data_IF_813234783218
#
_entry.id   IF_813234783218
#
_cell.length_a   1.000
_cell.length_b   1.000
_cell.length_c   1.000
_cell.angle_alpha   90.00
_cell.angle_beta   90.00
_cell.angle_gamma   90.00
#
_symmetry.space_group_name_H-M   'P 1'
#
loop_
_entity.id
_entity.type
_entity.pdbx_description
1 polymer ?
#
# COMPACT_ATOMS: atom_id res chain seq x y z
N UNK A 1 12.85 -6.93 11.12
CA UNK A 1 13.32 -5.89 10.38
C UNK A 1 12.49 -4.84 9.31
N UNK A 2 12.32 -3.96 9.74
CA UNK A 2 11.04 -2.76 9.02
C UNK A 2 11.38 -3.23 7.28
N UNK A 3 10.91 -3.75 6.27
CA UNK A 3 10.67 -3.40 5.07
C UNK A 3 11.50 -2.02 5.04
N UNK A 4 12.12 -2.33 3.45
CA UNK A 4 12.59 -0.99 2.87
C UNK A 4 11.87 -1.49 1.53
N UNK A 5 11.28 -0.17 1.15
CA UNK A 5 10.94 -1.00 -0.59
C UNK A 5 12.19 -0.33 -1.27
N UNK A 6 12.20 -0.44 -2.62
CA UNK A 6 12.66 0.15 -3.47
C UNK A 6 12.90 2.07 -3.48
N UNK A 7 13.76 2.79 -3.59
CA UNK A 7 14.36 3.91 -3.21
C UNK A 7 14.64 4.51 -4.70
N UNK A 8 13.60 4.97 -5.34
CA UNK A 8 13.62 5.34 -6.63
C UNK A 8 15.05 6.91 -6.57
N UNK A 9 15.82 7.12 -7.67
CA UNK A 9 16.42 8.02 -7.51
C UNK A 9 15.81 9.07 -8.34
N UNK A 10 15.55 10.18 -8.14
CA UNK A 10 14.94 11.44 -8.56
C UNK A 10 16.00 12.51 -9.53
N UNK A 11 15.45 12.74 -10.77
CA UNK A 11 15.94 13.78 -10.99
C UNK A 11 15.22 15.16 -11.92
N UNK A 12 15.91 16.52 -11.10
CA UNK A 12 15.54 17.38 -11.38
C UNK A 12 13.99 18.25 -10.87
N UNK A 13 13.84 17.04 -9.92
CA UNK A 13 12.65 17.41 -9.59
C UNK A 13 12.35 18.87 -8.44
N UNK A 14 12.00 19.96 -8.29
CA UNK A 14 11.39 20.52 -7.74
C UNK A 14 11.08 20.20 -6.10
N UNK A 15 11.06 20.79 -5.14
CA UNK A 15 10.47 19.53 -3.95
C UNK A 15 9.40 19.82 -3.74
N UNK A 16 8.07 20.50 -4.64
CA UNK A 16 7.03 19.93 -4.45
C UNK A 16 6.97 18.24 -5.11
N UNK A 17 7.31 18.54 -6.76
CA UNK A 17 7.40 17.34 -7.59
C UNK A 17 7.86 16.31 -7.02
N UNK A 18 9.05 16.01 -5.97
CA UNK A 18 9.56 15.17 -5.11
C UNK A 18 8.49 14.68 -3.75
N UNK A 19 7.94 15.30 -3.28
CA UNK A 19 6.69 14.96 -2.42
C UNK A 19 5.88 14.47 -3.43
N UNK A 20 4.69 15.13 -4.08
CA UNK A 20 3.92 14.84 -5.04
C UNK A 20 4.59 13.10 -5.78
N UNK A 21 6.08 12.69 -5.95
CA UNK A 21 6.86 11.44 -6.58
C UNK A 21 6.43 10.84 -5.42
N UNK A 22 6.89 10.84 -3.84
CA UNK A 22 6.83 10.11 -2.75
C UNK A 22 5.60 9.82 -2.25
N UNK A 23 3.92 11.13 -2.22
CA UNK A 23 3.00 10.28 -2.08
C UNK A 23 2.80 9.25 -2.97
N UNK A 24 2.91 9.62 -4.37
CA UNK A 24 2.06 8.80 -5.46
C UNK A 24 2.76 7.60 -5.01
N UNK A 25 4.54 7.26 -4.59
CA UNK A 25 4.87 6.22 -4.79
C UNK A 25 4.24 5.20 -3.40
N UNK A 26 4.16 5.41 -2.25
CA UNK A 26 3.29 5.29 -1.14
C UNK A 26 2.24 4.48 -1.62
N UNK A 27 0.81 5.84 -1.90
CA UNK A 27 0.05 5.28 -2.40
C UNK A 27 -0.03 3.71 -3.20
N UNK A 28 0.98 3.86 -4.29
CA UNK A 28 1.25 2.79 -5.16
C UNK A 28 1.74 1.55 -4.80
N UNK A 29 2.64 1.92 -3.44
CA UNK A 29 2.32 0.78 -2.62
C UNK A 29 1.12 -0.21 -1.63
N UNK A 30 0.09 1.16 -1.44
CA UNK A 30 -0.91 0.39 -0.91
C UNK A 30 -2.04 -0.36 -2.01
N UNK A 31 -1.63 0.43 -3.16
CA UNK A 31 -2.45 -0.68 -3.92
C UNK A 31 -1.92 -2.04 -4.38
N UNK A 32 -0.20 -2.21 -3.92
CA UNK A 32 0.34 -3.56 -4.11
C UNK A 32 0.06 -4.45 -3.49
N UNK A 33 -0.30 -3.62 -2.15
CA UNK A 33 -0.13 -4.41 -0.74
C UNK A 33 -1.76 -5.14 -1.07
N UNK A 34 -2.68 -4.65 -1.37
CA UNK A 34 -4.18 -4.76 -1.82
C UNK A 34 -3.69 -5.74 -2.76
N UNK A 35 -3.25 -5.55 -3.82
CA UNK A 35 -3.41 -6.89 -4.86
C UNK A 35 -2.89 -8.08 -4.30
N UNK A 36 -1.47 -7.68 -3.67
CA UNK A 36 -0.81 -8.56 -2.83
C UNK A 36 -2.24 -9.64 -2.34
N UNK A 37 -2.86 -8.89 -0.94
CA UNK A 37 -4.03 -9.64 -0.72
C UNK A 37 -4.78 -10.80 -1.27
N UNK A 38 -5.09 -9.97 -2.14
CA UNK A 38 -6.35 -10.81 -3.20
C UNK A 38 -5.43 -11.85 -4.14
N UNK A 39 -4.38 -11.81 -4.52
CA UNK A 39 -3.51 -12.77 -5.45
C UNK A 39 -3.29 -14.12 -5.34
N UNK A 40 -3.53 -14.47 -6.49
CA UNK A 40 -2.94 -16.21 -6.54
C UNK A 40 -2.58 -16.48 -5.24
N UNK A 41 -3.52 -18.10 -4.79
CA UNK A 41 -2.95 -18.52 -3.29
C UNK A 41 -3.27 -17.48 -2.23
N UNK A 42 -4.28 -16.26 -2.44
CA UNK A 42 -4.29 -15.94 -0.94
C UNK A 42 -5.74 -15.73 -1.49
N UNK A 43 -6.26 -14.63 -0.77
CA UNK A 43 -7.86 -14.68 -0.88
C UNK A 43 -8.75 -13.68 -1.85
N UNK A 44 -7.97 -15.15 -3.17
CA UNK A 44 -9.06 -15.03 -4.50
C UNK A 44 -10.25 -14.29 -4.41
N UNK A 45 -11.02 -13.09 -5.12
CA UNK A 45 -11.97 -12.38 -5.88
C UNK A 45 -12.35 -12.83 -6.75
N UNK A 46 -14.08 -13.13 -7.10
CA UNK A 46 -14.66 -13.42 -8.25
C UNK A 46 -14.36 -12.42 -8.90
N UNK A 47 -14.81 -10.87 -8.07
CA UNK A 47 -14.11 -9.36 -9.43
C UNK A 47 -12.90 -10.02 -10.30
N UNK A 48 -11.80 -10.54 -9.57
CA UNK A 48 -10.01 -11.03 -10.35
C UNK A 48 -10.44 -11.48 -11.63
N UNK A 49 -11.54 -12.34 -11.45
CA UNK A 49 -11.53 -13.31 -12.76
C UNK A 49 -12.18 -12.40 -13.43
N UNK A 50 -13.16 -11.27 -13.57
CA UNK A 50 -13.54 -10.26 -14.51
C UNK A 50 -12.69 -9.43 -14.70
N UNK A 51 -11.41 -9.37 -14.73
CA UNK A 51 -10.96 -8.92 -15.37
C UNK A 51 -8.87 -9.71 -15.88
N UNK A 52 -8.97 -10.84 -15.18
CA UNK A 52 -8.26 -11.02 -15.38
C UNK A 52 -8.09 -12.58 -16.11
N UNK A 53 -9.08 -13.02 -15.85
CA UNK A 53 -9.82 -14.53 -16.47
C UNK A 53 -9.94 -15.53 -15.36
N UNK A 54 -10.46 -16.65 -15.24
CA UNK A 54 -10.54 -17.82 -14.23
C UNK A 54 -9.17 -18.55 -14.58
N UNK A 55 -8.19 -18.51 -15.12
CA UNK A 55 -7.06 -18.90 -15.41
C UNK A 55 -5.64 -18.57 -14.50
N UNK A 56 -5.94 -16.95 -14.67
CA UNK A 56 -4.81 -16.59 -13.46
C UNK A 56 -4.72 -17.44 -12.17
N UNK A 57 -6.04 -17.35 -11.58
CA UNK A 57 -5.75 -18.43 -10.31
C UNK A 57 -5.53 -19.69 -10.35
N UNK A 58 -5.53 -20.12 -11.36
CA UNK A 58 -5.12 -21.35 -11.60
C UNK A 58 -3.79 -21.97 -12.29
N UNK A 59 -2.88 -20.76 -12.17
CA UNK A 59 -1.90 -20.74 -12.64
C UNK A 59 -0.73 -21.14 -11.82
N UNK A 60 -0.60 -22.81 -11.81
CA UNK A 60 0.17 -23.37 -10.50
C UNK A 60 1.05 -24.57 -11.86
N UNK A 61 2.24 -24.77 -10.81
CA UNK A 61 2.93 -25.54 -12.26
C UNK A 61 3.11 -27.02 -11.49
N UNK A 62 3.40 -27.41 -12.31
CA UNK A 62 3.44 -29.37 -11.63
C UNK A 62 3.71 -30.03 -10.42
N UNK A 63 3.92 -29.13 -9.72
CA UNK A 63 4.36 -29.34 -8.23
C UNK A 63 3.23 -28.01 -7.15
N UNK A 64 2.40 -27.78 -7.59
CA UNK A 64 1.83 -26.75 -7.46
C UNK A 64 2.49 -25.07 -6.64
N UNK A 65 3.74 -25.03 -7.13
CA UNK A 65 4.10 -23.93 -7.41
C UNK A 65 3.17 -22.82 -8.10
N UNK A 66 3.60 -21.16 -7.20
CA UNK A 66 2.61 -20.55 -8.16
C UNK A 66 3.08 -20.23 -9.56
N UNK A 67 2.31 -19.74 -10.51
CA UNK A 67 2.33 -19.59 -11.90
C UNK A 67 3.24 -17.61 -11.53
N UNK A 68 3.65 -17.28 -13.16
CA UNK A 68 4.10 -16.54 -13.62
C UNK A 68 3.55 -15.06 -12.61
N UNK A 69 2.55 -15.03 -12.82
CA UNK A 69 1.52 -13.98 -12.71
C UNK A 69 1.54 -14.19 -11.38
N UNK A 70 1.37 -14.52 -10.50
CA UNK A 70 1.86 -14.72 -9.15
C UNK A 70 3.09 -13.66 -7.96
N UNK A 71 3.89 -14.52 -8.99
CA UNK A 71 5.21 -13.77 -8.94
C UNK A 71 4.99 -12.71 -9.12
N UNK A 72 4.79 -12.11 -10.34
CA UNK A 72 4.44 -10.55 -10.91
C UNK A 72 4.02 -9.29 -9.29
N UNK A 73 3.05 -9.93 -9.04
CA UNK A 73 1.90 -9.25 -8.43
C UNK A 73 2.87 -9.43 -6.51
N UNK A 74 3.67 -10.57 -6.20
CA UNK A 74 5.01 -10.59 -5.57
C UNK A 74 5.90 -9.77 -5.54
N UNK A 75 6.20 -9.51 -6.81
CA UNK A 75 7.51 -8.41 -6.77
C UNK A 75 7.18 -7.01 -7.23
N UNK A 76 5.85 -7.17 -7.24
CA UNK A 76 5.59 -5.56 -7.50
C UNK A 76 5.22 -5.16 -5.69
N UNK A 77 4.71 -6.09 -5.14
CA UNK A 77 4.57 -5.57 -3.60
C UNK A 77 6.05 -5.48 -3.07
N UNK A 78 6.73 -6.07 -3.54
CA UNK A 78 8.20 -6.38 -3.11
C UNK A 78 8.87 -5.40 -3.57
N UNK A 79 8.73 -4.55 -4.80
CA UNK A 79 9.00 -3.26 -5.07
C UNK A 79 8.66 -2.35 -3.82
N UNK A 80 7.94 -1.93 -3.02
CA UNK A 80 7.10 -0.92 -2.18
C UNK A 80 8.13 -1.59 -0.64
N UNK A 81 7.53 -2.48 -0.39
CA UNK A 81 7.70 -3.00 1.17
C UNK A 81 8.65 -4.35 1.28
N UNK A 82 9.39 -4.43 0.39
CA UNK A 82 10.38 -5.93 0.68
C UNK A 82 11.50 -5.67 1.63
N UNK A 83 10.98 -6.62 2.83
CA UNK A 83 12.55 -6.83 3.89
C UNK A 83 14.04 -6.37 3.10
N UNK A 84 15.19 -6.54 4.11
CA UNK A 84 16.74 -6.48 3.75
C UNK A 84 16.60 -8.07 2.73
N UNK A 85 17.03 -7.95 1.16
CA UNK A 85 17.40 -9.06 0.61
C UNK A 85 16.41 -9.62 -0.12
N UNK A 86 15.17 -8.93 0.13
CA UNK A 86 13.72 -9.46 -0.38
C UNK A 86 13.02 -8.60 -1.24
N UNK A 87 13.56 -7.27 -2.14
CA UNK A 87 13.31 -6.75 -2.96
C UNK A 87 13.68 -7.37 -4.62
N UNK A 88 12.52 -7.17 -5.64
CA UNK A 88 13.58 -7.23 -6.66
C UNK A 88 14.27 -7.31 -7.10
N UNK A 89 15.37 -8.43 -7.11
CA UNK A 89 17.28 -8.20 -6.97
C UNK A 89 17.62 -7.13 -7.95
N UNK A 90 18.30 -6.69 -7.76
CA UNK A 90 19.45 -6.05 -8.23
C UNK A 90 18.51 -5.02 -9.58
N UNK A 91 17.42 -4.49 -8.99
CA UNK A 91 16.32 -3.59 -9.17
C UNK A 91 16.82 -2.14 -9.11
N UNK A 92 17.19 -1.12 -10.07
CA UNK A 92 16.76 0.47 -9.63
C UNK A 92 16.14 0.97 -10.46
N UNK A 93 15.55 1.90 -10.02
CA UNK A 93 14.56 2.84 -11.42
C UNK A 93 14.73 4.53 -10.94
N UNK A 94 14.58 5.41 -12.37
CA UNK A 94 14.96 6.62 -11.97
C UNK A 94 13.87 7.61 -12.25
N UNK A 95 13.29 8.71 -11.61
CA UNK A 95 11.93 9.40 -11.94
C UNK A 95 12.79 10.63 -12.86
N UNK A 96 12.31 10.85 -14.41
CA UNK A 96 12.53 11.90 -14.85
C UNK A 96 11.54 13.34 -14.41
N UNK A 97 11.62 14.19 -13.68
CA UNK A 97 10.37 14.91 -13.76
C UNK A 97 10.32 15.79 -14.71
N UNK A 98 11.34 15.72 -16.38
CA UNK A 98 10.82 16.21 -17.31
C UNK A 98 11.73 15.29 -18.42
N UNK A 99 10.94 15.57 -19.48
CA UNK A 99 11.63 14.70 -20.56
C UNK A 99 12.68 15.02 -21.36
N UNK A 100 12.86 16.43 -21.36
CA UNK A 100 14.16 16.70 -22.02
C UNK A 100 15.50 16.54 -20.82
N UNK A 101 15.35 16.03 -19.71
CA UNK A 101 16.17 15.44 -19.07
C UNK A 101 16.61 14.05 -18.96
N UNK A 102 15.76 13.49 -19.63
CA UNK A 102 15.40 12.38 -20.12
C UNK A 102 16.59 12.02 -21.64
N UNK A 103 16.31 12.67 -22.38
CA UNK A 103 17.47 13.12 -23.83
C UNK A 103 16.34 14.50 -24.46
N UNK A 104 17.63 14.74 -24.72
CA UNK A 104 17.35 15.66 -25.68
C UNK A 104 16.33 16.08 -27.46
N UNK A 105 16.35 14.69 -27.46
CA UNK A 105 15.22 14.28 -29.19
C UNK A 105 14.10 14.25 -28.50
N UNK A 106 13.45 13.48 -27.21
CA UNK A 106 12.51 13.02 -26.47
C UNK A 106 11.37 13.91 -27.03
N UNK A 107 9.89 13.53 -27.18
CA UNK A 107 8.93 14.26 -27.66
C UNK A 107 7.49 13.82 -27.31
N UNK A 108 7.59 12.44 -26.68
CA UNK A 108 6.55 11.52 -26.06
C UNK A 108 5.80 11.98 -25.28
N UNK A 109 6.08 12.75 -24.30
CA UNK A 109 4.92 13.30 -23.61
C UNK A 109 4.30 14.59 -24.19
N UNK A 110 5.29 15.63 -25.57
CA UNK A 110 4.29 16.53 -26.37
C UNK A 110 3.71 15.94 -27.32
N UNK A 111 4.16 14.73 -27.66
CA UNK A 111 3.20 13.47 -29.02
C UNK A 111 2.05 12.93 -28.69
N UNK A 112 2.29 12.69 -27.28
CA UNK A 112 0.94 12.09 -27.02
C UNK A 112 0.50 12.76 -25.72
N UNK A 113 -0.46 13.96 -26.21
CA UNK A 113 -0.75 14.52 -24.97
C UNK A 113 -1.49 14.57 -23.96
N UNK A 114 -1.85 12.91 -24.05
CA UNK A 114 -2.72 12.18 -22.69
C UNK A 114 -1.40 11.15 -21.89
N UNK A 115 -0.28 11.23 -22.09
CA UNK A 115 0.59 10.32 -21.54
C UNK A 115 0.93 11.17 -20.12
N UNK A 116 0.90 10.03 -19.27
CA UNK A 116 1.03 10.32 -17.92
C UNK A 116 2.42 10.33 -17.57
N UNK A 117 3.15 8.58 -17.98
CA UNK A 117 4.15 8.60 -17.82
C UNK A 117 5.01 7.42 -18.91
N UNK A 118 6.09 7.79 -18.93
CA UNK A 118 6.52 6.30 -19.96
C UNK A 118 7.66 5.49 -19.40
N UNK A 119 7.90 4.49 -19.76
CA UNK A 119 9.38 3.40 -19.35
C UNK A 119 9.70 3.07 -19.69
N UNK A 120 11.18 2.49 -20.03
CA UNK A 120 11.80 1.38 -21.06
C UNK A 120 12.47 0.70 -19.50
N UNK A 121 13.47 -0.66 -20.42
CA UNK A 121 14.32 -1.20 -19.38
C UNK A 121 15.93 -0.67 -20.16
N UNK A 122 16.80 -1.14 -19.31
CA UNK A 122 18.02 -1.18 -19.36
C UNK A 122 19.27 -2.03 -18.74
N UNK A 123 19.24 -3.34 -19.22
CA UNK A 123 19.25 -4.51 -18.73
C UNK A 123 21.31 -4.00 -18.25
N UNK A 124 21.71 -4.50 -17.14
CA UNK A 124 23.04 -4.42 -17.17
C UNK A 124 23.88 -5.58 -16.61
N UNK A 125 24.69 -5.85 -16.95
CA UNK A 125 25.35 -7.49 -16.34
C UNK A 125 24.78 -7.80 -15.22
N UNK A 126 25.09 -6.64 -13.74
CA UNK A 126 24.91 -7.07 -12.59
C UNK A 126 23.55 -6.22 -11.98
N UNK A 127 22.76 -5.56 -12.76
CA UNK A 127 21.48 -4.69 -12.36
C UNK A 127 20.90 -4.31 -13.44
N UNK A 128 19.15 -4.38 -13.40
CA UNK A 128 18.62 -3.59 -14.36
C UNK A 128 17.59 -2.33 -13.90
N UNK A 129 17.74 -1.49 -14.72
CA UNK A 129 18.01 -0.07 -14.77
C UNK A 129 16.44 0.18 -15.26
N UNK A 130 15.28 0.99 -14.81
CA UNK A 130 14.52 0.86 -15.05
C UNK A 130 14.01 2.64 -15.06
N UNK A 131 14.06 3.44 -16.38
CA UNK A 131 13.52 4.50 -16.21
C UNK A 131 12.42 5.14 -16.10
N UNK A 132 11.82 5.95 -15.58
CA UNK A 132 10.22 6.25 -15.57
C UNK A 132 10.54 7.68 -16.09
N UNK A 133 9.87 8.33 -17.12
CA UNK A 133 9.89 9.63 -17.23
C UNK A 133 8.30 10.00 -16.91
N UNK A 134 8.39 11.37 -16.15
CA UNK A 134 6.79 12.07 -15.38
C UNK A 134 6.40 12.97 -16.82
N UNK A 135 5.24 12.80 -17.45
CA UNK A 135 5.07 13.77 -18.49
C UNK A 135 3.59 14.77 -17.56
N UNK A 136 3.62 16.06 -18.14
CA UNK A 136 2.55 17.08 -17.89
C UNK A 136 1.49 16.56 -16.99
N UNK A 137 0.81 15.74 -17.79
CA UNK A 137 -0.80 15.40 -17.61
C UNK A 137 -0.53 14.30 -16.12
N UNK A 138 0.54 14.01 -15.59
CA UNK A 138 0.65 13.28 -14.36
C UNK A 138 0.44 14.02 -13.15
N UNK A 139 0.92 15.12 -12.91
CA UNK A 139 1.00 16.27 -11.86
C UNK A 139 -0.70 16.85 -12.10
N UNK A 140 -1.44 16.62 -12.94
CA UNK A 140 -2.97 17.05 -13.04
C UNK A 140 -3.92 16.14 -12.42
N UNK A 141 -3.38 15.19 -11.80
CA UNK A 141 -4.36 13.80 -11.83
C UNK A 141 -4.22 14.15 -9.94
N UNK A 142 -5.50 13.05 -9.39
CA UNK A 142 -5.66 13.24 -7.98
C UNK A 142 -5.06 12.55 -7.13
N UNK A 143 -4.81 12.28 -5.60
CA UNK A 143 -4.02 11.62 -4.63
C UNK A 143 -5.22 10.11 -5.00
N UNK A 144 -4.67 8.97 -4.99
CA UNK A 144 -5.35 7.89 -4.36
C UNK A 144 -6.59 8.11 -3.26
N UNK A 145 -5.71 9.33 -2.32
CA UNK A 145 -6.43 9.57 -1.15
C UNK A 145 -8.46 9.87 -1.62
N UNK A 146 -8.11 10.96 -2.72
CA UNK A 146 -9.54 12.09 -3.20
C UNK A 146 -10.45 10.90 -3.52
N UNK A 147 -10.71 9.79 -4.18
CA UNK A 147 -11.36 9.12 -4.74
C UNK A 147 -12.14 7.93 -3.33
N UNK A 148 -10.86 7.54 -2.85
CA UNK A 148 -11.40 6.85 -1.44
C UNK A 148 -12.24 7.53 -0.43
N UNK A 149 -12.14 8.96 -0.39
CA UNK A 149 -12.67 9.80 0.58
C UNK A 149 -14.53 9.83 -0.04
N UNK A 150 -14.58 10.00 -1.32
CA UNK A 150 -15.52 9.98 -2.25
C UNK A 150 -16.24 8.64 -2.33
N UNK A 151 -15.79 7.76 -1.95
CA UNK A 151 -16.55 6.30 -2.36
C UNK A 151 -16.96 5.88 -0.67
N UNK A 152 -16.67 6.70 -0.06
CA UNK A 152 -17.40 6.47 1.46
C UNK A 152 -18.91 6.60 1.83
N UNK A 153 -19.97 5.50 1.58
CA UNK A 153 -21.42 5.56 1.65
C UNK A 153 -21.85 5.87 -0.17
N UNK A 154 -20.92 5.96 -1.21
CA UNK A 154 -21.35 5.79 -2.33
C UNK A 154 -20.94 4.10 -3.40
N UNK A 155 -21.61 3.57 -3.02
CA UNK A 155 -21.75 2.15 -3.74
C UNK A 155 -21.84 2.55 -5.26
N UNK A 156 -22.53 4.03 -5.45
CA UNK A 156 -23.15 3.94 -7.13
C UNK A 156 -21.49 4.46 -7.68
N UNK A 157 -20.42 5.23 -6.73
CA UNK A 157 -18.74 5.98 -7.39
C UNK A 157 -18.24 4.24 -7.06
N UNK A 158 -18.29 3.19 -6.04
CA UNK A 158 -17.71 2.73 -5.70
C UNK A 158 -17.62 1.69 -6.89
N UNK A 159 -18.46 1.49 -7.86
CA UNK A 159 -19.02 0.23 -8.57
C UNK A 159 -18.39 0.71 -9.73
N UNK A 160 -17.69 1.90 -9.59
CA UNK A 160 -17.63 2.47 -11.26
C UNK A 160 -15.93 3.15 -11.61
N UNK A 161 -15.36 1.93 -11.93
CA UNK A 161 -14.26 1.47 -12.17
C UNK A 161 -13.51 3.06 -12.78
N UNK A 162 -13.80 3.82 -13.67
CA UNK A 162 -13.37 4.80 -13.98
C UNK A 162 -13.04 6.03 -13.15
N UNK A 163 -13.70 5.87 -11.67
CA UNK A 163 -13.77 6.74 -11.19
C UNK A 163 -12.05 6.23 -10.31
N UNK A 164 -11.55 4.85 -10.47
CA UNK A 164 -10.55 4.86 -9.68
C UNK A 164 -9.55 4.74 -10.39
N UNK A 165 -9.26 4.63 -11.70
CA UNK A 165 -8.24 4.86 -12.66
C UNK A 165 -7.59 6.34 -12.99
N UNK A 166 -8.34 7.64 -12.20
CA UNK A 166 -7.83 8.76 -12.25
C UNK A 166 -6.53 9.00 -10.93
N UNK A 167 -5.87 8.68 -10.83
CA UNK A 167 -5.08 9.10 -9.94
C UNK A 167 -3.57 8.81 -10.20
N UNK A 168 -2.45 9.80 -9.32
CA UNK A 168 -1.30 9.08 -9.50
C UNK A 168 -0.80 8.04 -9.06
N UNK A 169 -1.18 7.76 -8.18
CA UNK A 169 -0.91 5.79 -7.65
C UNK A 169 -0.83 4.99 -8.66
N UNK A 170 -1.62 4.95 -9.31
CA UNK A 170 -2.27 3.97 -10.36
C UNK A 170 -1.45 4.40 -11.32
N UNK A 171 -1.03 6.01 -11.95
CA UNK A 171 0.33 5.47 -13.18
C UNK A 171 1.75 4.78 -12.37
N UNK A 172 2.00 4.98 -11.30
CA UNK A 172 3.22 4.34 -10.56
C UNK A 172 3.20 3.50 -10.61
N UNK A 173 1.89 2.36 -10.30
CA UNK A 173 1.48 1.42 -10.21
C UNK A 173 1.91 0.26 -11.92
N UNK A 174 1.67 1.05 -12.49
CA UNK A 174 1.35 0.61 -13.86
C UNK A 174 2.79 0.51 -14.13
N UNK A 175 3.33 1.46 -14.29
CA UNK A 175 5.19 1.92 -14.80
C UNK A 175 5.84 0.79 -14.29
N UNK A 176 5.47 0.37 -12.87
CA UNK A 176 6.47 -0.62 -12.27
C UNK A 176 6.18 -2.12 -13.25
N UNK A 177 4.59 -2.34 -13.18
CA UNK A 177 4.85 -3.74 -14.43
C UNK A 177 5.33 -3.44 -15.70
N UNK A 178 5.91 -2.46 -16.03
CA UNK A 178 6.27 -2.71 -17.19
C UNK A 178 8.20 -3.13 -16.95
N UNK A 179 8.97 -2.90 -15.83
CA UNK A 179 10.22 -3.23 -15.18
C UNK A 179 10.50 -4.59 -15.51
N UNK A 180 10.65 -4.97 -16.80
CA UNK A 180 11.07 -6.52 -17.21
C UNK A 180 12.95 -6.56 -16.81
N UNK A 181 12.77 -7.53 -16.57
CA UNK A 181 12.62 -8.89 -16.01
C UNK A 181 12.33 -9.09 -14.40
N UNK A 182 12.54 -8.08 -13.74
CA UNK A 182 12.08 -7.72 -12.23
C UNK A 182 11.26 -7.44 -11.54
N UNK A 183 10.40 -6.98 -12.19
CA UNK A 183 8.76 -6.99 -11.73
C UNK A 183 7.80 -7.66 -12.52
N UNK A 184 8.13 -7.41 -13.75
CA UNK A 184 7.31 -8.74 -15.03
C UNK A 184 7.92 -9.83 -15.35
N UNK A 185 7.84 -11.04 -15.34
CA UNK A 185 8.31 -11.64 -16.21
C UNK A 185 7.28 -13.29 -16.15
N UNK A 186 6.95 -13.15 -17.35
CA UNK A 186 6.77 -12.37 -18.81
C UNK A 186 6.67 -11.41 -18.85
N UNK A 187 6.96 -10.23 -19.86
CA UNK A 187 7.43 -8.79 -19.79
C UNK A 187 6.36 -8.63 -20.11
N UNK A 188 5.25 -7.85 -19.14
CA UNK A 188 4.09 -6.71 -19.26
C UNK A 188 4.23 -5.54 -20.45
N UNK A 189 4.68 -6.10 -21.49
CA UNK A 189 6.02 -4.50 -22.30
C UNK A 189 4.50 -3.99 -23.35
N UNK A 190 3.39 -5.17 -23.01
CA UNK A 190 1.99 -4.52 -24.37
C UNK A 190 1.02 -3.83 -23.53
N UNK A 191 1.01 -2.49 -24.06
CA UNK A 191 -0.25 -1.65 -23.77
C UNK A 191 -1.10 -1.94 -24.44
N UNK A 192 -1.71 -3.05 -24.73
CA UNK A 192 -2.56 -3.59 -25.74
C UNK A 192 -4.12 -2.96 -25.53
N UNK A 193 -4.24 -3.08 -24.38
CA UNK A 193 -5.97 -2.38 -23.65
C UNK A 193 -5.57 -1.90 -22.94
N UNK A 194 -5.91 -0.51 -22.65
CA UNK A 194 -6.47 0.49 -21.78
C UNK A 194 -8.37 0.75 -21.67
N UNK A 195 -9.05 0.18 -22.28
CA UNK A 195 -10.41 0.49 -21.82
C UNK A 195 -10.53 -1.00 -21.16
N UNK A 196 -11.51 -0.60 -20.11
CA UNK A 196 -12.10 -1.23 -19.17
C UNK A 196 -12.74 -2.75 -20.09
N UNK A 197 -13.82 -2.31 -20.86
CA UNK A 197 -14.27 -3.35 -22.19
C UNK A 197 -13.24 -4.37 -23.00
N UNK A 198 -12.20 -3.54 -23.32
CA UNK A 198 -11.46 -4.48 -24.08
C UNK A 198 -10.49 -5.24 -23.26
N UNK A 199 -10.04 -4.99 -21.72
CA UNK A 199 -9.34 -5.84 -20.61
C UNK A 199 -10.22 -6.93 -20.86
N UNK A 200 -11.86 -6.56 -20.40
CA UNK A 200 -12.73 -7.63 -19.95
C UNK A 200 -12.76 -8.79 -20.71
N UNK A 201 -13.40 -7.91 -22.63
CA UNK A 201 -13.58 -9.06 -23.40
C UNK A 201 -11.69 -10.01 -23.41
N UNK A 202 -10.59 -9.33 -23.18
CA UNK A 202 -9.65 -10.48 -23.39
C UNK A 202 -9.74 -11.54 -22.22
N UNK A 203 -10.27 -10.92 -20.53
CA UNK A 203 -10.22 -11.84 -19.87
C UNK A 203 -11.22 -13.06 -20.01
N UNK A 204 -12.33 -12.52 -20.56
CA UNK A 204 -13.74 -13.49 -20.97
C UNK A 204 -12.84 -14.66 -22.25
N UNK A 205 -12.50 -13.65 -22.86
CA UNK A 205 -11.81 -15.46 -23.79
C UNK A 205 -10.92 -15.66 -23.28
N UNK A 206 -9.78 -15.78 -21.70
CA UNK A 206 -9.06 -16.27 -21.13
C UNK A 206 -7.23 -15.89 -22.25
N UNK A 207 -7.66 -15.32 -22.87
CA UNK A 207 -6.71 -14.65 -23.32
C UNK A 207 -5.27 -14.68 -23.07
N UNK A 208 -4.10 -15.26 -23.32
CA UNK A 208 -2.92 -14.99 -23.09
C UNK A 208 -2.18 -13.62 -22.82
N UNK A 209 -2.61 -12.74 -23.55
CA UNK A 209 -2.64 -11.56 -23.33
C UNK A 209 -2.86 -10.29 -22.23
N UNK A 210 -4.19 -11.11 -21.63
CA UNK A 210 -4.52 -10.31 -19.91
C UNK A 210 -3.09 -10.36 -19.19
N UNK A 211 -2.29 -11.70 -19.29
CA UNK A 211 -1.35 -11.73 -18.10
C UNK A 211 0.08 -11.10 -18.25
N UNK A 212 0.10 -10.32 -20.17
CA UNK A 212 0.89 -9.75 -20.22
C UNK A 212 0.53 -7.99 -20.24
N UNK A 213 -0.70 -7.58 -20.13
CA UNK A 213 -1.30 -6.56 -19.97
C UNK A 213 -1.05 -5.70 -18.68
N UNK A 214 -0.18 -4.65 -18.19
CA UNK A 214 0.05 -4.29 -17.04
C UNK A 214 -1.54 -3.52 -16.61
N UNK A 215 -2.07 -3.16 -17.30
CA UNK A 215 -3.39 -2.43 -17.02
C UNK A 215 -4.51 -3.67 -16.42
N UNK A 216 -4.06 -4.92 -17.04
CA UNK A 216 -5.27 -6.05 -16.46
C UNK A 216 -4.89 -6.13 -15.02
N UNK A 217 -3.74 -6.11 -14.36
CA UNK A 217 -3.48 -6.21 -13.00
C UNK A 217 -3.73 -4.62 -12.29
N UNK A 218 -3.82 -3.92 -12.33
CA UNK A 218 -4.43 -2.50 -12.27
C UNK A 218 -5.90 -2.51 -12.01
N UNK A 219 -6.27 -3.18 -12.47
CA UNK A 219 -7.75 -3.49 -12.68
C UNK A 219 -8.40 -4.59 -11.87
N UNK A 220 -7.32 -5.41 -11.26
CA UNK A 220 -7.82 -6.07 -10.11
C UNK A 220 -7.57 -5.31 -8.53
N UNK A 221 -6.92 -4.55 -8.37
CA UNK A 221 -6.53 -4.07 -7.26
C UNK A 221 -7.87 -3.22 -6.40
N UNK A 222 -8.51 -2.38 -7.23
CA UNK A 222 -9.90 -2.11 -6.84
C UNK A 222 -10.80 -3.46 -6.28
N UNK A 223 -10.69 -3.12 -5.36
CA UNK A 223 -11.65 -4.27 -4.61
C UNK A 223 -13.41 -4.34 -4.59
N UNK A 224 -13.65 -4.41 -5.44
CA UNK A 224 -15.39 -4.82 -5.73
C UNK A 224 -15.66 -5.92 -5.51
N UNK A 225 -16.18 -5.72 -4.33
CA UNK A 225 -16.88 -7.52 -3.85
C UNK A 225 -17.98 -7.58 -4.67
N UNK A 226 -18.69 -6.84 -5.63
CA UNK A 226 -19.67 -7.08 -6.05
C UNK A 226 -18.72 -6.92 -7.97
N UNK A 227 -19.64 -7.15 -9.09
CA UNK A 227 -19.13 -7.05 -10.42
C UNK A 227 -19.15 -5.80 -10.61
N UNK A 228 -18.58 -4.98 -10.83
CA UNK A 228 -18.30 -3.39 -11.49
C UNK A 228 -19.57 -3.53 -12.39
N UNK A 229 -20.82 -2.21 -12.19
CA UNK A 229 -21.02 -2.10 -13.40
C UNK A 229 -20.22 -0.82 -13.96
N UNK A 230 -20.25 -1.21 -15.37
CA UNK A 230 -19.05 -0.58 -16.30
C UNK A 230 -20.22 0.70 -16.64
N UNK A 231 -20.41 1.67 -15.80
CA UNK A 231 -20.85 3.06 -15.66
C UNK A 231 -20.56 3.45 -17.05
N UNK A 232 -21.96 4.20 -17.75
CA UNK A 232 -21.91 5.06 -18.70
C UNK A 232 -20.79 5.95 -18.95
N UNK A 233 -19.83 5.31 -19.20
CA UNK A 233 -18.73 6.92 -19.41
C UNK A 233 -19.25 8.25 -20.31
N UNK A 234 -19.58 9.17 -18.95
CA UNK A 234 -19.52 10.70 -20.02
C UNK A 234 -18.76 10.81 -20.87
N UNK A 235 -19.15 11.58 -22.47
CA UNK A 235 -19.00 12.01 -23.61
C UNK A 235 -17.46 12.34 -23.49
N UNK A 236 -17.39 13.44 -22.04
CA UNK A 236 -15.91 13.55 -21.81
C UNK A 236 -14.65 13.18 -21.54
N UNK A 237 -15.08 11.93 -21.07
CA UNK A 237 -14.15 11.16 -19.78
C UNK A 237 -13.80 9.79 -21.68
N UNK A 238 -14.82 9.76 -22.13
CA UNK A 238 -13.98 8.69 -23.39
C UNK A 238 -12.94 8.92 -24.04
N UNK A 239 -12.70 10.17 -24.29
CA UNK A 239 -11.21 10.95 -24.71
C UNK A 239 -10.20 10.57 -23.77
N UNK A 240 -10.65 10.50 -22.74
CA UNK A 240 -9.41 10.40 -21.49
C UNK A 240 -9.31 8.89 -21.01
N UNK A 241 -9.70 8.13 -21.67
CA UNK A 241 -9.83 6.47 -21.29
C UNK A 241 -9.14 6.03 -22.79
N UNK A 242 -9.58 6.83 -24.26
CA UNK A 242 -9.06 6.55 -25.25
C UNK A 242 -7.02 6.87 -25.27
N UNK A 243 -6.83 7.82 -24.84
CA UNK A 243 -5.67 8.13 -24.64
C UNK A 243 -4.72 7.11 -23.64
N UNK A 244 -3.02 6.87 -24.31
CA UNK A 244 -2.40 5.97 -23.65
C UNK A 244 -2.12 7.06 -22.63
N UNK A 245 -2.39 6.30 -21.19
CA UNK A 245 -1.98 7.15 -20.15
C UNK A 245 -0.71 6.84 -19.59
N UNK A 246 -0.06 5.45 -20.43
CA UNK A 246 1.15 5.31 -19.91
C UNK A 246 1.76 4.33 -21.41
N UNK A 247 3.28 3.99 -21.10
CA UNK A 247 3.95 3.55 -22.63
C UNK A 247 5.05 3.42 -22.72
N UNK A 248 5.92 2.30 -23.01
CA UNK A 248 6.65 1.82 -22.89
C UNK A 248 7.25 1.40 -23.91
N UNK A 249 8.87 1.95 -23.88
CA UNK A 249 9.66 1.54 -24.79
C UNK A 249 10.37 0.27 -25.04
N UNK A 250 10.54 0.12 -25.97
CA UNK A 250 11.16 -1.74 -26.33
C UNK A 250 13.06 -1.40 -26.15
N UNK A 251 13.60 -0.27 -26.22
CA UNK A 251 15.00 0.31 -26.16
C UNK A 251 14.64 1.50 -25.65
N UNK A 252 16.25 1.83 -25.19
CA UNK A 252 16.52 3.11 -24.86
C UNK A 252 16.58 4.11 -25.65
N UNK A 253 15.83 5.25 -25.50
CA UNK A 253 16.29 6.24 -26.78
C UNK A 253 17.88 6.80 -27.15
N UNK A 254 17.81 6.86 -28.01
CA UNK A 254 19.04 7.09 -28.93
C UNK A 254 19.74 8.16 -28.08
N UNK A 255 19.05 9.35 -27.73
CA UNK A 255 19.44 10.41 -27.01
C UNK A 255 19.96 10.13 -25.85
N UNK A 256 19.46 9.24 -24.80
CA UNK A 256 19.01 8.99 -23.27
C UNK A 256 20.78 8.92 -23.14
N UNK A 257 21.38 9.88 -22.14
CA UNK A 257 22.45 9.23 -21.11
C UNK A 257 21.97 8.92 -20.33
N UNK A 258 23.00 7.30 -20.90
CA UNK A 258 22.93 6.24 -19.58
C UNK A 258 23.43 6.74 -18.20
N UNK A 259 23.21 6.68 -16.81
CA UNK A 259 23.77 7.09 -15.89
C UNK A 259 25.41 6.41 -15.78
N UNK A 260 26.33 7.09 -15.45
CA UNK A 260 27.35 6.25 -15.26
C UNK A 260 27.44 5.50 -14.00
N UNK A 261 27.50 4.44 -13.66
CA UNK A 261 27.29 3.64 -12.29
C UNK A 261 28.97 4.10 -12.09
N UNK A 262 28.92 4.21 -10.16
CA UNK A 262 30.27 4.71 -9.65
C UNK A 262 30.98 2.79 -9.33
N UNK A 263 30.16 2.03 -9.17
CA UNK A 263 30.39 0.34 -8.68
C UNK A 263 29.67 -0.12 -9.80
N UNK A 264 30.97 -1.16 -10.15
CA UNK A 264 30.78 -2.50 -11.00
C UNK A 264 28.99 -3.31 -10.80
N UNK A 265 29.12 -3.48 -9.73
CA UNK A 265 28.54 -4.47 -8.58
C UNK A 265 26.96 -3.94 -7.99
N UNK A 266 26.88 -2.72 -7.91
CA UNK A 266 25.92 -2.04 -7.66
C UNK A 266 25.63 -0.64 -8.45
N UNK A 267 23.97 -0.60 -8.89
CA UNK A 267 23.89 0.97 -9.57
C UNK A 267 23.99 2.37 -8.95
N UNK A 268 24.85 3.08 -8.51
CA UNK A 268 25.03 4.39 -8.09
C UNK A 268 24.64 5.01 -8.98
N UNK A 269 23.90 6.23 -9.07
CA UNK A 269 24.59 7.19 -10.45
C UNK A 269 25.71 8.02 -9.61
N UNK A 270 26.07 8.37 -10.91
CA UNK A 270 27.39 9.09 -10.93
C UNK A 270 27.03 10.43 -10.24
N UNK A 271 27.64 10.99 -9.00
CA UNK A 271 27.43 12.58 -8.31
C UNK A 271 27.33 13.60 -9.21
N UNK A 272 27.86 13.68 -10.35
CA UNK A 272 28.09 14.41 -11.61
C UNK A 272 26.42 14.80 -11.87
N UNK A 273 25.70 13.59 -12.20
CA UNK A 273 24.27 13.51 -12.80
C UNK A 273 23.43 14.27 -11.20
N UNK A 274 23.95 14.19 -10.19
CA UNK A 274 23.04 15.35 -9.28
C UNK A 274 21.83 14.57 -8.65
N UNK A 275 21.14 13.29 -9.14
CA UNK A 275 20.02 12.46 -9.05
C UNK A 275 19.71 12.61 -7.35
N UNK A 276 18.73 12.56 -6.35
CA UNK A 276 18.60 12.48 -5.52
C UNK A 276 17.84 10.86 -5.06
N UNK A 277 17.75 10.65 -3.79
CA UNK A 277 16.92 9.54 -3.11
C UNK A 277 15.59 9.93 -2.71
N UNK A 278 14.51 9.54 -3.40
CA UNK A 278 13.32 9.83 -3.55
C UNK A 278 13.02 10.00 -1.52
N UNK A 279 13.54 8.38 -0.72
CA UNK A 279 13.41 8.63 0.61
C UNK A 279 14.14 9.93 1.22
N UNK A 280 14.91 10.91 0.90
CA UNK A 280 15.40 11.77 1.24
C UNK A 280 14.40 12.55 2.01
N UNK A 281 13.14 13.02 1.06
CA UNK A 281 12.28 14.02 1.14
C UNK A 281 10.77 13.03 2.37
N UNK A 282 10.94 11.51 2.36
CA UNK A 282 10.33 11.14 3.27
C UNK A 282 10.18 9.47 3.71
N UNK A 283 9.82 8.71 4.67
CA UNK A 283 9.42 7.53 4.57
C UNK A 283 8.73 6.70 2.91
N UNK A 284 9.56 5.80 2.87
CA UNK A 284 8.87 5.33 0.97
C UNK A 284 7.62 4.45 1.35
N UNK A 285 7.28 3.78 2.52
CA UNK A 285 6.36 2.78 2.93
C UNK A 285 5.23 3.89 3.84
N UNK A 286 4.07 3.65 3.62
CA UNK A 286 2.91 3.75 4.44
C UNK A 286 3.20 3.08 5.84
N UNK A 287 2.83 4.04 6.86
CA UNK A 287 3.03 3.05 8.01
C UNK A 287 2.29 2.39 8.17
N UNK A 288 2.50 0.82 8.33
CA UNK A 288 1.94 -0.42 8.79
C UNK A 288 0.35 0.23 9.22
N UNK A 289 -0.97 0.21 8.91
CA UNK A 289 -2.15 0.11 9.12
C UNK A 289 -2.07 -0.39 10.01
N UNK A 290 -2.50 -0.66 11.18
CA UNK A 290 -1.94 -1.39 12.44
C UNK A 290 -3.49 -1.86 12.74
N UNK A 291 -4.31 -2.65 11.78
CA UNK A 291 -5.49 -3.08 11.75
C UNK A 291 -5.01 -4.97 11.80
N UNK A 292 -5.26 -5.26 13.01
CA UNK A 292 -5.34 -6.45 13.58
C UNK A 292 -5.77 -7.24 12.53
N UNK A 293 -5.83 -8.42 11.95
CA UNK A 293 -6.52 -9.39 10.90
C UNK A 293 -7.50 -10.57 11.47
N UNK A 294 -7.48 -10.28 12.85
CA UNK A 294 -7.66 -11.72 13.60
C UNK A 294 -8.67 -12.87 13.01
N UNK A 295 -8.16 -14.21 13.21
CA UNK A 295 -8.89 -15.12 12.18
C UNK A 295 -8.76 -15.16 10.61
N UNK A 296 -8.00 -14.03 10.06
CA UNK A 296 -7.62 -14.35 8.88
C UNK A 296 -6.48 -14.76 8.15
N UNK A 297 -7.28 -16.11 7.71
CA UNK A 297 -6.25 -17.37 6.83
C UNK A 297 -5.79 -16.97 5.70
N UNK A 298 -4.77 -17.20 5.56
CA UNK A 298 -3.39 -17.25 4.64
C UNK A 298 -2.81 -18.29 4.14
N UNK A 299 -2.72 -18.72 2.68
CA UNK A 299 -1.90 -20.17 2.70
C UNK A 299 -0.40 -19.80 2.76
N UNK A 300 0.34 -18.84 2.89
CA UNK A 300 1.53 -18.92 3.52
C UNK A 300 2.21 -18.09 3.81
N UNK A 301 3.17 -18.39 5.09
CA UNK A 301 3.86 -17.53 6.12
C UNK A 301 3.75 -16.22 6.02
N UNK A 302 4.56 -16.19 4.49
CA UNK A 302 5.05 -14.72 4.27
C UNK A 302 3.91 -13.77 4.18
N UNK A 303 3.14 -14.35 3.63
CA UNK A 303 1.65 -13.87 3.35
C UNK A 303 0.75 -12.79 5.00
N UNK A 304 1.06 -13.91 6.04
CA UNK A 304 0.54 -13.55 7.27
C UNK A 304 1.57 -12.45 7.46
N UNK A 305 2.92 -13.32 7.50
CA UNK A 305 3.71 -12.24 8.34
C UNK A 305 3.55 -10.30 7.93
N UNK A 306 3.29 -10.60 6.12
CA UNK A 306 3.10 -8.99 5.67
C UNK A 306 2.09 -8.40 6.10
N UNK A 307 0.71 -9.27 6.11
CA UNK A 307 -0.35 -8.53 6.42
C UNK A 307 -0.84 -8.24 8.04
N UNK A 308 -0.55 -9.14 8.91
CA UNK A 308 -0.54 -9.16 10.43
C UNK A 308 1.15 -9.24 11.12
N UNK A 309 1.17 -8.70 12.32
CA UNK A 309 2.44 -8.14 12.93
C UNK A 309 3.21 -9.81 13.29
N UNK A 310 4.60 -9.48 12.43
CA UNK A 310 5.30 -10.87 12.72
C UNK A 310 4.87 -12.18 13.92
N UNK A 311 4.82 -11.38 15.15
CA UNK A 311 4.56 -12.38 16.37
C UNK A 311 2.81 -13.04 16.18
N UNK A 312 2.20 -12.20 15.09
CA UNK A 312 0.64 -12.86 15.48
C UNK A 312 0.38 -13.49 14.14
N UNK A 313 0.98 -14.74 13.79
CA UNK A 313 0.99 -15.86 12.42
C UNK A 313 1.30 -17.27 12.73
N UNK A 314 -0.09 -17.99 13.22
CA UNK A 314 0.01 -19.16 13.49
C UNK A 314 -0.08 -20.27 12.19
N UNK A 315 0.23 -21.44 12.32
CA UNK A 315 -0.10 -22.50 11.64
C UNK A 315 -1.21 -23.61 11.75
N UNK A 316 -2.10 -23.28 11.24
CA UNK A 316 -2.92 -24.10 11.57
C UNK A 316 -3.27 -25.05 9.98
N UNK A 317 -4.27 -26.06 10.57
CA UNK A 317 -4.80 -26.99 9.23
C UNK A 317 -5.87 -26.81 8.95
N UNK A 318 -6.29 -26.76 7.64
CA UNK A 318 -7.21 -26.40 7.01
C UNK A 318 -7.93 -27.73 6.41
N UNK A 319 -9.55 -27.70 6.59
CA UNK A 319 -10.62 -28.98 6.32
C UNK A 319 -10.25 -29.56 5.23
N UNK A 320 -9.31 -29.18 4.29
CA UNK A 320 -8.55 -30.06 3.03
C UNK A 320 -7.18 -30.77 3.55
N UNK A 321 -6.97 -30.24 4.73
CA UNK A 321 -5.57 -30.84 5.20
C UNK A 321 -4.41 -30.36 4.58
N UNK A 322 -4.53 -29.01 3.88
CA UNK A 322 -3.87 -28.26 3.59
C UNK A 322 -3.10 -27.58 4.93
N UNK A 323 -1.78 -26.74 5.06
CA UNK A 323 -1.15 -25.81 5.67
C UNK A 323 -1.76 -24.97 5.39
N UNK A 324 -2.22 -23.76 6.37
CA UNK A 324 -3.10 -22.42 6.40
C UNK A 324 -2.15 -21.51 7.50
N UNK A 325 -2.09 -20.52 7.37
CA UNK A 325 -1.34 -19.86 8.49
C UNK A 325 -2.82 -18.38 8.87
N UNK A 326 -3.08 -18.90 9.97
CA UNK A 326 -4.24 -17.58 10.56
C UNK A 326 -3.44 -16.61 11.69
N UNK A 327 -4.08 -15.53 11.57
CA UNK A 327 -3.68 -13.97 12.39
C UNK A 327 -4.30 -14.25 13.70
N UNK A 328 -2.99 -14.09 14.85
CA UNK A 328 -3.43 -14.43 16.06
C UNK A 328 -3.10 -13.05 16.61
N UNK A 329 -4.08 -12.01 16.74
CA UNK A 329 -3.54 -10.82 17.34
C UNK A 329 -2.95 -10.96 19.31
N UNK A 330 -4.01 -12.11 19.88
CA UNK A 330 -4.12 -12.32 21.20
C UNK A 330 -5.33 -11.86 21.51
N UNK A 331 -6.09 -12.60 22.74
CA UNK A 331 -7.33 -12.22 23.00
C UNK A 331 -6.94 -10.31 23.14
N UNK A 332 -8.62 -10.04 23.31
CA UNK A 332 -8.52 -8.67 23.60
C UNK A 332 -8.58 -8.45 25.03
N UNK A 333 -7.12 -8.16 25.69
CA UNK A 333 -6.88 -7.60 26.98
C UNK A 333 -8.12 -6.92 27.64
N UNK A 334 -8.57 -6.73 28.02
CA UNK A 334 -9.76 -5.38 28.95
C UNK A 334 -8.64 -4.88 29.15
N UNK A 335 -8.15 -3.26 28.88
CA UNK A 335 -7.30 -2.56 29.14
C UNK A 335 -8.13 -1.63 29.73
N UNK A 336 -7.36 -0.67 30.53
CA UNK A 336 -7.48 0.61 31.71
C UNK A 336 -8.20 1.43 30.05
N UNK A 337 -9.81 2.51 30.21
CA UNK A 337 -10.35 3.44 28.86
C UNK A 337 -9.37 4.39 29.82
N UNK A 338 -8.40 4.92 28.12
CA UNK A 338 -7.94 6.48 28.08
C UNK A 338 -8.24 7.19 26.89
N UNK A 339 -9.39 8.10 26.94
CA UNK A 339 -9.38 8.74 26.33
C UNK A 339 -7.74 9.57 25.26
N UNK A 340 -7.98 9.05 24.07
CA UNK A 340 -7.04 10.05 22.98
C UNK A 340 -7.13 9.05 21.48
N UNK A 341 -5.72 9.49 21.06
CA UNK A 341 -5.71 8.70 19.66
C UNK A 341 -5.09 7.60 20.22
N UNK A 342 -5.36 6.29 19.56
CA UNK A 342 -4.85 5.01 19.04
C UNK A 342 -3.98 4.67 17.27
N UNK A 343 -3.49 4.17 17.06
CA UNK A 343 -2.53 3.65 16.15
C UNK A 343 -3.29 3.04 15.18
N UNK A 344 -4.91 2.81 15.48
CA UNK A 344 -5.85 1.90 14.57
C UNK A 344 -7.06 1.34 15.50
N UNK A 345 -8.37 1.24 14.90
CA UNK A 345 -9.16 0.44 15.35
C UNK A 345 -8.91 -0.57 16.68
N UNK A 346 -7.85 -1.33 16.39
CA UNK A 346 -8.10 -2.94 16.99
C UNK A 346 -6.86 -2.12 18.68
N UNK A 347 -6.24 -0.99 18.73
CA UNK A 347 -5.13 -0.76 19.10
C UNK A 347 -6.57 0.22 20.59
N UNK A 348 -7.24 0.53 19.30
CA UNK A 348 -8.47 1.48 20.24
C UNK A 348 -9.52 0.55 21.01
N UNK A 349 -10.05 -0.42 20.46
CA UNK A 349 -10.97 -1.33 21.21
C UNK A 349 -10.24 -2.28 21.97
N UNK A 350 -8.80 -2.52 22.27
CA UNK A 350 -8.27 -2.93 23.40
C UNK A 350 -7.82 -2.14 24.49
N UNK A 351 -7.66 -0.68 24.73
CA UNK A 351 -7.51 0.11 25.53
C UNK A 351 -8.31 1.54 25.55
N UNK A 352 -9.81 1.26 24.67
CA UNK A 352 -11.01 1.87 24.96
C UNK A 352 -12.23 1.41 25.84
N UNK A 353 -11.79 0.55 27.13
CA UNK A 353 -13.28 -0.37 27.23
C UNK A 353 -14.26 0.51 28.01
N UNK A 354 -15.35 0.54 27.62
CA UNK A 354 -16.30 1.13 27.93
C UNK A 354 -16.85 2.53 27.11
N UNK A 355 -15.60 3.18 26.08
CA UNK A 355 -15.21 4.16 25.81
C UNK A 355 -15.51 3.99 24.24
N UNK A 356 -16.16 4.87 23.98
CA UNK A 356 -16.10 4.92 21.58
C UNK A 356 -14.94 4.92 21.06
N UNK A 357 -14.50 4.36 20.22
CA UNK A 357 -13.48 4.62 19.12
C UNK A 357 -14.13 5.19 17.82
N UNK A 358 -13.57 5.99 16.97
CA UNK A 358 -13.93 6.90 16.44
C UNK A 358 -12.91 7.50 15.17
N UNK A 359 -12.77 6.53 14.07
CA UNK A 359 -11.90 7.21 12.96
C UNK A 359 -12.47 7.94 12.10
N UNK A 360 -11.36 8.78 11.83
CA UNK A 360 -11.89 9.08 10.61
C UNK A 360 -11.21 8.69 9.05
N UNK A 361 -11.59 8.23 8.47
CA UNK A 361 -11.37 7.20 6.93
C UNK A 361 -9.57 8.16 6.42
N UNK A 362 -9.27 6.87 5.67
CA UNK A 362 -8.07 7.57 5.26
C UNK A 362 -6.86 7.74 6.37
N UNK A 363 -7.47 7.89 7.96
CA UNK A 363 -6.07 7.97 8.70
C UNK A 363 -5.96 6.49 9.69
N UNK A 364 -4.94 6.64 9.54
CA UNK A 364 -4.63 5.09 10.49
C UNK A 364 -4.82 5.73 11.93
N UNK A 365 -5.28 6.44 12.67
CA UNK A 365 -5.57 6.80 13.79
C UNK A 365 -6.84 6.80 14.51
N UNK A 366 -6.91 6.29 15.27
CA UNK A 366 -8.49 6.20 15.73
C UNK A 366 -8.55 6.44 17.01
N UNK A 367 -9.26 7.75 17.41
CA UNK A 367 -9.85 8.40 18.81
C UNK A 367 -10.46 7.18 19.64
N UNK A 368 -10.20 7.52 20.82
CA UNK A 368 -11.08 6.94 21.66
C UNK A 368 -11.83 7.94 22.90
N UNK A 369 -13.25 8.13 23.06
CA UNK A 369 -13.92 9.06 23.34
C UNK A 369 -14.98 8.40 24.23
N UNK A 370 -15.16 9.23 25.73
CA UNK A 370 -15.75 8.72 26.77
C UNK A 370 -15.38 7.47 27.29
N UNK A 371 -14.82 7.35 27.78
CA UNK A 371 -14.29 6.65 28.91
C UNK A 371 -14.56 7.20 30.05
N UNK A 372 -15.47 6.17 31.06
CA UNK A 372 -15.95 7.26 31.92
C UNK A 372 -15.13 7.19 33.21
N UNK A 373 -14.92 8.63 33.43
CA UNK A 373 -13.94 9.05 34.65
C UNK A 373 -14.77 8.20 35.86
N UNK A 374 -13.91 7.28 36.18
CA UNK A 374 -13.90 6.49 37.54
C UNK A 374 -14.25 7.83 38.64
N UNK A 375 -15.57 8.39 39.10
CA UNK A 375 -15.51 9.20 39.93
C UNK A 375 -14.50 8.97 41.56
N UNK A 376 -13.65 9.95 41.16
CA UNK A 376 -12.84 9.71 42.30
C UNK A 376 -13.44 10.31 44.03
N UNK A 377 -13.75 8.85 44.41
CA UNK A 377 -14.60 9.16 45.76
C UNK A 377 -13.26 9.27 46.46
N UNK A 378 -12.83 10.25 46.82
CA UNK A 378 -12.45 10.55 48.17
C UNK A 378 -13.48 10.88 49.43
N UNK A 379 -13.29 9.93 50.56
CA UNK A 379 -13.98 10.02 51.69
C UNK A 379 -12.98 10.15 52.88
N UNK A 380 -12.99 11.82 53.02
CA UNK A 380 -12.96 12.23 54.57
C UNK A 380 -12.93 11.38 55.78
N UNK A 381 -12.10 11.15 56.48
CA UNK A 381 -12.36 10.30 57.74
C UNK A 381 -10.83 9.62 58.37
N UNK A 382 -11.28 9.16 59.60
CA UNK A 382 -10.32 8.53 60.58
C UNK A 382 -10.71 7.14 60.29
N UNK A 383 -8.93 6.82 59.52
CA UNK A 383 -8.96 5.08 59.51
C UNK A 383 -8.18 4.88 60.42
N UNK A 384 -7.78 3.12 60.36
CA UNK A 384 -6.99 2.29 61.74
C UNK A 384 -5.53 2.56 60.94
N UNK A 385 -5.27 2.63 60.23
CA UNK A 385 -3.92 2.39 59.23
C UNK A 385 -3.92 2.92 57.91
N UNK A 386 -2.45 3.04 57.49
CA UNK A 386 -2.38 3.63 56.29
C UNK A 386 -2.98 3.30 55.00
N UNK A 387 -3.10 1.94 54.80
CA UNK A 387 -3.49 1.07 53.55
C UNK A 387 -4.83 1.29 53.40
N UNK A 388 -5.84 1.26 54.78
CA UNK A 388 -7.10 1.60 54.35
C UNK A 388 -7.37 2.93 54.31
N UNK A 389 -6.39 3.74 55.01
CA UNK A 389 -6.74 5.24 54.29
C UNK A 389 -6.41 5.64 53.13
N UNK A 390 -5.41 4.98 52.15
CA UNK A 390 -4.97 4.99 50.81
C UNK A 390 -5.90 4.21 49.81
N UNK A 391 -6.53 3.30 50.46
CA UNK A 391 -7.34 2.48 49.85
C UNK A 391 -8.97 3.27 49.76
N UNK A 392 -9.21 4.20 50.28
CA UNK A 392 -10.39 5.37 50.83
C UNK A 392 -10.06 7.03 50.16
N UNK A 393 -8.84 6.98 49.99
CA UNK A 393 -8.55 8.21 49.89
C UNK A 393 -7.65 8.52 48.87
N UNK A 394 -8.82 8.58 47.57
CA UNK A 394 -8.19 8.40 46.26
C UNK A 394 -8.03 9.96 46.24
N UNK A 395 -6.82 10.62 45.37
CA UNK A 395 -6.72 11.75 45.30
C UNK A 395 -6.67 12.78 46.79
N UNK A 396 -6.83 12.56 47.54
CA UNK A 396 -5.95 12.76 48.71
C UNK A 396 -4.95 12.95 49.42
N UNK A 397 -4.67 13.06 50.88
CA UNK A 397 -3.62 12.86 51.79
C UNK A 397 -3.78 12.32 53.21
N UNK A 398 -3.29 11.29 52.94
CA UNK A 398 -3.15 10.69 54.53
C UNK A 398 -2.10 11.06 55.30
N UNK A 399 -2.32 11.46 56.73
CA UNK A 399 -1.82 12.19 57.52
C UNK A 399 -2.19 11.63 58.83
N UNK A 400 -0.91 11.03 59.85
CA UNK A 400 -1.34 10.91 60.90
C UNK A 400 -1.58 11.63 62.00
N UNK A 401 -2.60 11.52 62.46
CA UNK A 401 -3.27 12.25 63.29
C UNK A 401 -2.31 12.63 64.73
N UNK A 402 -2.13 13.89 65.12
CA UNK A 402 -1.17 14.30 66.73
C UNK A 402 -2.63 14.02 67.30
N UNK A 403 -2.79 13.35 68.09
CA UNK A 403 -3.49 12.96 69.54
C UNK A 403 -5.13 12.00 69.27
N UNK A 404 -5.00 11.24 68.59
CA UNK A 404 -5.98 10.61 68.04
C UNK A 404 -5.25 9.17 67.35
N UNK A 405 -5.58 7.92 68.08
CA UNK A 405 -4.92 6.72 67.40
C UNK A 405 -5.62 6.46 65.78
N UNK A 406 -4.76 6.90 65.03
CA UNK A 406 -5.13 6.55 63.35
C UNK A 406 -4.67 7.29 62.45
N UNK A 407 -4.81 7.32 60.81
CA UNK A 407 -4.55 8.08 59.70
C UNK A 407 -5.67 8.64 59.33
N UNK A 408 -5.90 10.24 59.18
CA UNK A 408 -6.54 10.92 58.59
C UNK A 408 -6.50 11.34 57.22
N UNK A 409 -7.43 10.96 56.40
CA UNK A 409 -7.82 11.68 54.75
C UNK A 409 -8.31 12.67 55.19
N UNK A 410 -7.61 13.79 54.17
CA UNK A 410 -7.80 14.96 53.74
C UNK A 410 -7.99 15.03 52.26
N UNK A 411 -9.05 15.49 51.34
CA UNK A 411 -9.61 14.95 50.45
C UNK A 411 -9.37 16.61 49.71
N UNK A 412 -9.03 16.90 48.85
CA UNK A 412 -8.34 18.22 47.73
C UNK A 412 -9.77 18.76 47.02
#
# INVERSE_FOLDING_TARGET
>A
MPYSGLSPYIHNCTDWEAKALLEAWREAGEIAQVHYQWSPKHKWQDAMDYWTGTNMQKTSGFWGTPGPEYYNIQREYKAHFAGFDQQPRWTYTTFYCYEKDAGTKLNHCETNYGLNAYTWNDPGIWYTHHPVVICPPFWEKPRLSDPIERAEGDESFQLGIGNWKRNRARTMYHESYHWYPTVSDPWCGTDEFYSPDGIRELARLNSKRVKVNAESYIMNTFNLEDVPHVSPITPKDEKADEQDDAMVLEEPPESWERPESTTEKRFTPHPKLKFKKLSDYGALQPPHSGECLDGVRFATKEQCRVQCRFKDCNEVEDDDGSRIYECDCGTVGKGSCVDGEYPGPWTCSNNCDGGKCKGSPGYQSVWCSGCAKEDEVCEEGLYDDFDKCSDSCDGGFCTENAGEDGVRCACE
#
